data_IF_269611238714
#
_entry.id   IF_269611238714
#
_cell.length_a   1.000
_cell.length_b   1.000
_cell.length_c   1.000
_cell.angle_alpha   90.00
_cell.angle_beta   90.00
_cell.angle_gamma   90.00
#
_symmetry.space_group_name_H-M   'P 1'
#
loop_
_entity.id
_entity.type
_entity.pdbx_description
1 polymer ?
#
# COMPACT_ATOMS: atom_id res chain seq x y z
N UNK A 1 14.55 -4.96 5.27
CA UNK A 1 13.90 -4.28 4.46
C UNK A 1 12.85 -3.50 4.60
N UNK A 2 12.84 -2.14 4.71
CA UNK A 2 11.59 -1.41 5.38
C UNK A 2 11.03 -0.85 3.75
N UNK A 3 9.68 -0.66 3.99
CA UNK A 3 8.62 -0.47 3.00
C UNK A 3 7.88 0.24 3.32
N UNK A 4 8.07 1.68 3.01
CA UNK A 4 6.97 2.68 3.04
C UNK A 4 5.75 2.09 2.47
N UNK A 5 4.38 2.74 3.43
CA UNK A 5 3.31 2.05 3.05
C UNK A 5 2.29 3.75 3.15
N UNK A 6 1.20 4.18 1.99
CA UNK A 6 0.73 5.24 1.84
C UNK A 6 -0.59 4.86 2.37
N UNK A 7 -1.61 5.47 3.00
CA UNK A 7 -2.66 5.38 3.41
C UNK A 7 -3.83 6.20 3.40
N UNK A 8 -4.60 5.80 2.37
CA UNK A 8 -6.06 6.76 1.85
C UNK A 8 -6.75 6.24 2.62
N UNK A 9 -8.08 7.40 2.80
CA UNK A 9 -9.32 6.75 2.91
C UNK A 9 -10.43 6.25 2.02
N UNK A 10 -10.67 4.89 2.23
CA UNK A 10 -12.05 4.91 0.95
C UNK A 10 -13.44 5.46 1.37
N UNK A 11 -13.48 6.32 0.22
CA UNK A 11 -14.68 7.25 0.14
C UNK A 11 -15.85 6.85 -0.97
N UNK A 12 -16.19 5.37 -0.96
CA UNK A 12 -16.66 5.24 -2.15
C UNK A 12 -18.02 4.27 -1.46
N UNK A 13 -19.27 4.82 -1.71
CA UNK A 13 -20.50 4.00 -0.28
C UNK A 13 -20.94 3.11 -0.57
N UNK A 14 -20.73 2.44 -1.34
CA UNK A 14 -20.65 1.41 -1.82
C UNK A 14 -19.54 -0.23 -0.92
N UNK A 15 -18.87 1.00 -0.33
CA UNK A 15 -17.38 0.23 0.41
C UNK A 15 -17.74 -0.28 1.80
N UNK A 16 -17.28 -0.57 2.49
CA UNK A 16 -17.48 -0.91 4.23
C UNK A 16 -16.75 0.41 4.69
N UNK A 17 -17.40 1.01 5.72
CA UNK A 17 -16.82 1.91 5.93
C UNK A 17 -16.16 1.97 7.19
N UNK A 18 -14.93 2.98 7.31
CA UNK A 18 -13.83 3.19 8.07
C UNK A 18 -12.65 2.00 7.77
N UNK A 19 -12.73 1.65 6.68
CA UNK A 19 -11.85 1.46 5.40
C UNK A 19 -10.71 1.67 4.81
N UNK A 20 -9.54 2.05 4.91
CA UNK A 20 -8.39 2.66 4.21
C UNK A 20 -7.82 1.76 3.17
N UNK A 21 -7.46 2.13 2.02
CA UNK A 21 -6.41 1.96 1.21
C UNK A 21 -5.07 1.86 1.86
N UNK A 22 -4.33 0.66 1.66
CA UNK A 22 -3.05 0.81 2.07
C UNK A 22 -2.23 0.49 0.42
N UNK A 23 -1.30 1.28 -0.15
CA UNK A 23 -0.64 1.67 -1.24
C UNK A 23 1.14 1.38 -0.34
N UNK A 24 1.30 0.32 -1.41
CA UNK A 24 3.43 0.21 -1.07
C UNK A 24 4.03 0.30 -2.11
N UNK A 25 4.66 1.48 -2.78
CA UNK A 25 5.29 1.89 -3.83
C UNK A 25 6.24 1.32 -4.47
N UNK A 26 7.19 0.77 -3.61
CA UNK A 26 8.48 0.00 -4.07
C UNK A 26 7.88 -0.67 -4.85
N UNK A 27 6.73 -2.00 -4.26
CA UNK A 27 6.57 -3.12 -5.39
C UNK A 27 5.29 -3.12 -6.30
N UNK A 28 4.94 -1.74 -5.80
CA UNK A 28 3.58 -1.51 -7.26
C UNK A 28 2.24 -1.99 -6.13
N UNK A 29 2.28 -2.80 -5.02
CA UNK A 29 1.17 -3.39 -4.55
C UNK A 29 0.36 -2.41 -3.46
N UNK A 30 -1.21 -2.80 -3.82
CA UNK A 30 -2.43 -2.07 -3.11
C UNK A 30 -3.11 -3.38 -2.52
N UNK A 31 -3.73 -2.61 -1.45
CA UNK A 31 -4.72 -3.75 -0.41
C UNK A 31 -6.08 -2.71 0.28
N UNK A 32 -6.43 -3.21 0.83
CA UNK A 32 -7.14 -2.38 2.05
C UNK A 32 -7.32 -2.97 3.24
N UNK A 33 -7.81 -2.27 4.22
CA UNK A 33 -8.15 -2.85 5.87
C UNK A 33 -9.31 -2.39 6.54
N UNK A 34 -9.96 -2.41 7.60
CA UNK A 34 -10.48 -1.87 8.48
C UNK A 34 -9.57 -0.96 9.26
N UNK A 35 -9.56 0.67 9.49
CA UNK A 35 -8.80 1.29 9.79
C UNK A 35 -7.40 0.81 9.23
N UNK A 36 -6.90 2.22 9.92
CA UNK A 36 -5.19 2.07 9.67
C UNK A 36 -4.34 0.68 9.93
N UNK A 37 -4.77 0.17 10.95
CA UNK A 37 -3.98 -0.46 11.93
C UNK A 37 -4.35 -1.97 10.93
N UNK A 38 -5.67 -2.39 10.46
CA UNK A 38 -5.94 -3.58 9.76
C UNK A 38 -5.80 -3.29 8.35
N UNK A 39 -5.61 -2.02 7.81
CA UNK A 39 -4.86 -1.83 6.87
C UNK A 39 -3.43 -2.34 6.24
N UNK A 40 -2.42 -1.52 7.44
CA UNK A 40 -1.04 -2.00 7.75
C UNK A 40 -0.86 -3.65 7.87
N UNK A 41 -1.71 -3.94 8.64
CA UNK A 41 -1.37 -6.13 8.34
C UNK A 41 -1.66 -6.41 7.38
N UNK A 42 -2.90 -6.38 6.74
CA UNK A 42 -3.14 -6.43 5.20
C UNK A 42 -1.90 -6.32 3.95
N UNK A 43 -1.75 -5.15 4.06
CA UNK A 43 -0.48 -4.63 3.56
C UNK A 43 1.05 -5.13 3.71
N UNK A 44 1.19 -5.95 5.30
CA UNK A 44 2.04 -6.39 5.45
C UNK A 44 2.36 -7.79 4.73
N UNK A 45 1.05 -8.38 5.26
CA UNK A 45 0.87 -10.04 4.75
C UNK A 45 0.77 -10.07 2.72
N UNK A 46 0.57 -8.88 2.40
CA UNK A 46 0.78 -8.60 1.15
C UNK A 46 2.25 -8.76 0.55
N UNK A 47 3.15 -7.64 1.10
CA UNK A 47 4.71 -7.37 0.93
C UNK A 47 4.93 -9.27 1.50
N UNK A 48 4.71 -9.72 2.32
CA UNK A 48 5.36 -10.76 2.51
C UNK A 48 4.87 -12.02 1.97
N UNK A 49 3.56 -11.85 0.94
CA UNK A 49 3.15 -13.20 -0.30
C UNK A 49 4.30 -12.58 -1.35
N UNK A 50 4.13 -11.43 -2.00
CA UNK A 50 4.86 -11.01 -2.55
C UNK A 50 6.37 -11.46 -2.66
N UNK A 51 7.17 -10.94 -1.50
CA UNK A 51 8.30 -11.79 -1.29
C UNK A 51 8.78 -13.29 -1.47
N UNK A 52 7.76 -13.90 -1.04
CA UNK A 52 7.68 -15.30 -1.04
C UNK A 52 7.44 -15.71 -2.88
N UNK A 53 6.70 -14.52 -3.58
CA UNK A 53 6.52 -15.33 -4.81
C UNK A 53 7.76 -15.09 -5.47
N UNK A 54 8.45 -13.93 -5.40
CA UNK A 54 9.57 -13.62 -6.29
C UNK A 54 10.57 -14.83 -5.43
N UNK A 55 10.81 -15.12 -4.33
CA UNK A 55 12.10 -15.79 -4.61
C UNK A 55 11.47 -17.38 -4.92
N UNK A 56 10.51 -17.73 -4.84
CA UNK A 56 9.92 -18.80 -5.45
C UNK A 56 10.40 -19.01 -6.97
N UNK A 57 10.47 -17.88 -7.73
CA UNK A 57 10.56 -18.16 -9.06
C UNK A 57 12.32 -17.31 -9.28
N UNK A 58 12.98 -17.33 -8.59
CA UNK A 58 13.96 -17.45 -8.64
C UNK A 58 14.40 -15.99 -8.83
N UNK A 59 13.66 -14.95 -8.32
CA UNK A 59 13.69 -13.31 -8.90
C UNK A 59 14.77 -13.00 -7.63
N UNK A 60 15.55 -11.62 -7.49
CA UNK A 60 16.25 -11.15 -6.89
C UNK A 60 15.26 -9.94 -6.56
N UNK A 61 14.92 -9.88 -5.02
CA UNK A 61 14.43 -8.59 -4.22
C UNK A 61 15.04 -7.75 -3.70
N UNK A 62 15.08 -6.57 -5.34
CA UNK A 62 15.86 -5.26 -4.60
C UNK A 62 15.25 -4.75 -3.19
N UNK A 63 16.00 -3.97 -2.82
CA UNK A 63 15.89 -3.58 -1.57
C UNK A 63 15.14 -1.85 -2.05
N UNK A 64 13.80 -1.46 -1.04
CA UNK A 64 13.17 -0.31 -1.39
C UNK A 64 14.07 0.77 -1.27
N UNK A 65 13.56 1.61 -2.46
CA UNK A 65 14.01 3.19 -2.36
C UNK A 65 13.50 4.17 -1.06
N UNK A 66 14.33 5.39 -0.84
CA UNK A 66 13.65 6.25 0.02
C UNK A 66 12.02 6.56 -0.38
N UNK A 67 10.69 6.68 0.30
CA UNK A 67 9.57 7.03 0.57
C UNK A 67 9.55 8.42 0.52
N UNK A 68 9.14 9.48 -0.30
CA UNK A 68 8.93 10.81 -0.29
C UNK A 68 7.21 10.66 -0.64
N UNK A 69 6.58 11.45 0.66
CA UNK A 69 4.80 11.78 0.02
C UNK A 69 4.77 13.21 0.40
N UNK A 70 3.79 13.83 -0.48
CA UNK A 70 3.47 15.30 -0.73
C UNK A 70 1.94 15.04 -1.03
N UNK A 71 1.52 16.21 -0.33
CA UNK A 71 -0.05 16.83 -1.35
C UNK A 71 -0.12 17.72 -2.25
N UNK A 72 -1.22 17.81 -2.97
CA UNK A 72 -0.82 19.07 -4.29
C UNK A 72 -2.25 19.17 -4.05
N UNK A 73 -2.58 20.56 -3.74
CA UNK A 73 -4.02 21.52 -4.37
C UNK A 73 -3.55 21.99 -5.78
N UNK A 74 -4.76 21.43 -6.16
CA UNK A 74 -5.14 21.54 -8.08
C UNK A 74 -6.27 21.92 -7.61
N UNK A 75 -6.43 23.60 -8.30
CA UNK A 75 -7.67 24.26 -8.03
C UNK A 75 -8.46 24.28 -9.00
N UNK A 76 -8.69 23.79 -10.16
CA UNK A 76 -9.35 22.95 -10.93
C UNK A 76 -9.90 21.91 -11.36
N UNK A 77 -9.40 20.80 -10.34
CA UNK A 77 -9.87 19.46 -10.08
C UNK A 77 -11.25 19.20 -9.28
N UNK A 78 -12.27 19.41 -10.33
CA UNK A 78 -13.51 18.98 -10.05
C UNK A 78 -13.86 17.34 -10.28
#
# INVERSE_FOLDING_TARGET
MTYGILFERIPQPDFPAGYYYAHVPAPGLTTHGLGIEGAREAAIDLIKLWVAEKKANGEMVSPPSEVLYTTVDVADAV
#
